data_IF_745454643836
#
_entry.id   IF_745454643836
#
_cell.length_a   1.000
_cell.length_b   1.000
_cell.length_c   1.000
_cell.angle_alpha   90.00
_cell.angle_beta   90.00
_cell.angle_gamma   90.00
#
_symmetry.space_group_name_H-M   'P 1'
#
loop_
_entity.id
_entity.type
_entity.pdbx_description
1 polymer ?
#
# COMPACT_ATOMS: atom_id res chain seq x y z
N UNK A 1 -45.13 13.70 -33.33
CA UNK A 1 -43.70 12.18 -33.58
C UNK A 1 -42.30 12.88 -33.58
N UNK A 2 -41.83 13.85 -33.12
CA UNK A 2 -40.51 14.84 -33.03
C UNK A 2 -40.35 14.48 -31.29
N UNK A 3 -41.12 15.20 -30.35
CA UNK A 3 -40.95 15.29 -29.30
C UNK A 3 -40.14 13.84 -28.44
N UNK A 4 -40.88 12.88 -28.84
CA UNK A 4 -40.41 11.78 -27.91
C UNK A 4 -39.22 11.27 -28.53
N UNK A 5 -38.27 11.60 -29.61
CA UNK A 5 -37.32 11.58 -30.19
C UNK A 5 -35.92 11.93 -29.51
N UNK A 6 -36.48 13.30 -29.03
CA UNK A 6 -35.60 14.02 -27.74
C UNK A 6 -35.26 13.36 -27.10
N UNK A 7 -36.66 13.08 -26.11
CA UNK A 7 -36.61 12.60 -24.77
C UNK A 7 -35.53 11.47 -24.66
N UNK A 8 -35.46 10.51 -25.62
CA UNK A 8 -34.79 9.24 -25.63
C UNK A 8 -33.40 10.03 -25.64
N UNK A 9 -33.12 10.54 -26.94
CA UNK A 9 -31.61 11.30 -26.53
C UNK A 9 -30.91 11.38 -25.47
N UNK A 10 -31.61 12.10 -24.44
CA UNK A 10 -30.97 12.72 -23.52
C UNK A 10 -30.78 11.58 -21.98
N UNK A 11 -31.60 10.60 -21.80
CA UNK A 11 -31.61 9.72 -21.48
C UNK A 11 -30.54 8.63 -21.75
N UNK A 12 -30.57 8.60 -23.12
CA UNK A 12 -28.60 7.73 -23.48
C UNK A 12 -27.58 8.23 -23.55
N UNK A 13 -27.45 9.54 -23.44
CA UNK A 13 -26.56 10.27 -23.38
C UNK A 13 -26.10 10.64 -21.65
N UNK A 14 -27.26 10.73 -20.44
CA UNK A 14 -26.96 10.54 -19.54
C UNK A 14 -26.53 9.37 -18.90
N UNK A 15 -26.77 8.08 -19.45
CA UNK A 15 -26.48 6.82 -19.29
C UNK A 15 -25.29 6.50 -19.86
N UNK A 16 -24.77 7.34 -20.87
CA UNK A 16 -23.03 7.03 -21.19
C UNK A 16 -22.24 7.66 -20.33
N UNK A 17 -22.70 8.83 -19.89
CA UNK A 17 -22.11 9.56 -18.96
C UNK A 17 -22.06 8.80 -17.64
N UNK A 18 -22.75 8.09 -17.05
CA UNK A 18 -23.07 8.02 -15.96
C UNK A 18 -22.24 5.91 -16.15
N UNK A 19 -21.89 5.33 -17.29
CA UNK A 19 -21.52 4.36 -17.50
C UNK A 19 -19.83 4.58 -17.84
N UNK A 20 -19.85 6.29 -18.40
CA UNK A 20 -17.76 6.02 -18.60
C UNK A 20 -17.41 6.87 -17.20
N UNK A 21 -17.93 6.61 -15.81
CA UNK A 21 -17.82 6.59 -14.59
C UNK A 21 -17.52 5.76 -13.75
N UNK A 22 -17.45 4.22 -14.54
CA UNK A 22 -16.86 3.20 -14.18
C UNK A 22 -15.44 3.37 -14.39
N UNK A 23 -14.78 4.20 -14.55
CA UNK A 23 -13.58 4.39 -13.89
C UNK A 23 -13.32 4.13 -12.15
N UNK A 24 -13.96 2.51 -12.03
CA UNK A 24 -13.79 2.09 -10.76
C UNK A 24 -12.52 2.31 -10.14
N UNK A 25 -12.02 3.62 -9.36
CA UNK A 25 -11.65 3.31 -8.42
C UNK A 25 -10.96 2.05 -8.11
N UNK A 26 -9.59 1.71 -8.34
CA UNK A 26 -8.96 0.93 -7.46
C UNK A 26 -9.19 1.19 -6.29
N UNK A 27 -9.88 1.07 -5.46
CA UNK A 27 -9.67 1.90 -3.85
C UNK A 27 -8.19 1.50 -3.60
N UNK A 28 -7.39 3.09 -3.76
CA UNK A 28 -6.38 3.43 -3.27
C UNK A 28 -6.26 3.28 -1.64
N UNK A 29 -6.58 1.74 -1.29
CA UNK A 29 -6.32 0.91 0.37
C UNK A 29 -4.84 2.08 0.61
N UNK A 30 -5.15 2.88 1.62
CA UNK A 30 -4.24 3.62 2.72
C UNK A 30 -3.38 2.38 2.63
N UNK A 31 -1.60 3.08 2.91
CA UNK A 31 -0.35 2.11 3.03
C UNK A 31 -0.65 1.49 4.52
N UNK A 32 -1.28 2.16 5.54
CA UNK A 32 -1.55 1.09 6.55
C UNK A 32 -2.44 0.10 6.40
N UNK A 33 -4.11 0.42 5.32
CA UNK A 33 -4.64 -1.08 5.51
C UNK A 33 -3.93 -1.92 4.32
N UNK A 34 -3.17 -1.62 3.41
CA UNK A 34 -2.24 -2.51 2.77
C UNK A 34 -1.16 -3.11 3.40
N UNK A 35 -0.54 -2.29 4.29
CA UNK A 35 0.16 -3.26 5.26
C UNK A 35 -0.64 -3.71 6.29
N UNK A 36 -1.88 -4.00 6.68
CA UNK A 36 -2.37 -4.82 7.54
C UNK A 36 -3.07 -6.17 6.13
N UNK A 37 -3.18 -6.04 5.36
CA UNK A 37 -3.50 -6.71 3.89
C UNK A 37 -2.18 -7.98 4.23
N UNK A 38 -0.89 -7.05 4.07
CA UNK A 38 0.35 -8.10 4.22
C UNK A 38 0.09 -8.80 5.17
N UNK A 39 0.45 -8.16 6.26
CA UNK A 39 0.34 -9.22 7.94
C UNK A 39 -0.75 -10.03 8.02
N UNK A 40 -1.83 -10.02 7.43
CA UNK A 40 -2.80 -11.11 7.14
C UNK A 40 -2.75 -11.86 6.23
N UNK A 41 -2.13 -11.44 4.71
CA UNK A 41 -1.90 -12.81 4.22
C UNK A 41 -0.07 -13.87 4.48
N UNK A 42 0.47 -12.71 5.52
CA UNK A 42 1.60 -14.00 5.74
C UNK A 42 1.30 -14.28 6.93
N UNK A 43 0.33 -13.85 7.41
CA UNK A 43 0.05 -14.87 9.09
C UNK A 43 -1.25 -15.92 8.32
N UNK A 44 -2.19 -15.61 8.05
CA UNK A 44 -2.92 -16.23 7.16
C UNK A 44 -3.01 -16.44 5.68
N UNK A 45 -1.51 -17.34 5.34
CA UNK A 45 -1.97 -17.57 3.66
C UNK A 45 -3.18 -18.23 3.21
N UNK A 46 -2.99 -17.06 2.09
CA UNK A 46 -4.77 -17.31 1.31
C UNK A 46 -4.05 -17.04 -0.22
N UNK A 47 -4.92 -17.88 -0.88
CA UNK A 47 -4.34 -17.58 -2.48
C UNK A 47 -2.94 -18.00 -3.13
N UNK A 48 -2.87 -17.48 -4.41
CA UNK A 48 -1.50 -17.75 -5.08
C UNK A 48 -0.13 -17.01 -4.53
N UNK A 49 0.73 -17.24 -4.64
CA UNK A 49 1.77 -16.62 -4.26
C UNK A 49 1.91 -14.59 -4.57
N UNK A 50 1.64 -14.82 -6.35
CA UNK A 50 2.06 -13.63 -6.81
C UNK A 50 0.61 -12.13 -6.30
N UNK A 51 -0.13 -13.01 -5.50
CA UNK A 51 -1.09 -11.95 -4.68
C UNK A 51 -0.33 -11.48 -3.27
N UNK A 52 0.39 -12.33 -2.65
CA UNK A 52 1.20 -12.10 -1.60
C UNK A 52 2.07 -11.41 -1.65
N UNK A 53 3.21 -11.44 -2.77
CA UNK A 53 4.74 -10.71 -3.28
C UNK A 53 3.80 -9.68 -4.14
N UNK A 54 2.80 -9.49 -5.01
CA UNK A 54 2.14 -8.31 -5.53
C UNK A 54 1.94 -7.01 -4.23
N UNK A 55 1.14 -8.16 -3.61
CA UNK A 55 0.93 -6.93 -2.33
C UNK A 55 1.41 -6.02 -1.54
N UNK A 56 2.70 -7.23 -1.71
CA UNK A 56 4.35 -6.68 -0.35
C UNK A 56 4.98 -5.23 -1.78
N UNK A 57 4.83 -5.85 -2.81
CA UNK A 57 5.50 -4.88 -3.57
C UNK A 57 4.74 -2.95 -3.76
N UNK A 58 3.55 -3.35 -4.28
CA UNK A 58 2.69 -2.56 -4.07
C UNK A 58 2.43 -1.46 -2.82
N UNK A 59 2.73 -2.55 -1.51
CA UNK A 59 3.05 -1.56 -0.50
C UNK A 59 4.55 -0.86 -0.62
N UNK A 60 5.84 -1.49 -0.79
CA UNK A 60 7.05 -1.27 -1.00
C UNK A 60 6.96 0.26 -1.79
N UNK A 61 6.21 0.18 -2.90
CA UNK A 61 6.04 1.13 -4.00
C UNK A 61 5.79 2.58 -3.32
N UNK A 62 4.38 1.91 -2.55
CA UNK A 62 3.50 3.15 -1.92
C UNK A 62 4.56 3.61 -0.62
N UNK A 63 5.07 2.97 0.13
CA UNK A 63 6.13 3.46 1.18
C UNK A 63 7.16 4.37 0.12
N UNK A 64 7.80 4.16 -0.74
CA UNK A 64 9.06 5.02 -1.30
C UNK A 64 8.04 6.04 -2.04
N UNK A 65 6.91 6.30 -2.47
CA UNK A 65 6.39 7.26 -2.95
C UNK A 65 6.19 8.38 -1.74
N UNK A 66 5.46 7.67 -0.32
CA UNK A 66 5.51 8.26 0.85
C UNK A 66 6.82 9.22 0.96
N UNK A 67 7.75 8.02 1.32
CA UNK A 67 9.57 9.10 1.25
C UNK A 67 9.77 10.20 0.46
N UNK A 68 9.95 9.69 -1.02
CA UNK A 68 10.08 10.78 -1.57
C UNK A 68 9.47 12.47 -1.29
N UNK A 69 7.82 11.89 -0.98
CA UNK A 69 6.93 13.11 -0.60
C UNK A 69 7.42 13.40 0.61
N UNK A 70 7.53 13.12 1.78
CA UNK A 70 8.39 13.77 3.03
C UNK A 70 8.98 14.25 3.07
N UNK A 71 10.69 13.72 2.43
CA UNK A 71 11.59 14.14 1.58
C UNK A 71 11.44 15.36 1.06
N UNK A 72 10.76 15.76 0.37
CA UNK A 72 10.72 16.81 -0.61
C UNK A 72 9.67 18.07 0.51
N UNK A 73 9.69 17.99 1.98
CA UNK A 73 8.70 18.77 2.24
C UNK A 73 7.24 18.79 2.82
N UNK A 74 6.89 17.93 2.30
CA UNK A 74 5.24 17.62 2.09
C UNK A 74 4.63 16.65 3.39
N UNK A 75 4.17 17.89 4.13
CA UNK A 75 3.48 18.19 5.59
C UNK A 75 2.10 17.10 5.60
N UNK A 76 1.36 16.86 4.43
CA UNK A 76 0.84 15.61 4.85
C UNK A 76 1.21 14.37 4.37
N UNK A 77 2.07 14.16 3.65
CA UNK A 77 2.90 13.20 3.81
C UNK A 77 3.83 12.93 5.40
N UNK A 78 4.31 13.82 5.93
CA UNK A 78 4.98 13.87 6.64
C UNK A 78 4.41 13.03 8.34
N UNK A 79 2.75 13.44 7.85
CA UNK A 79 1.50 13.21 8.96
C UNK A 79 1.34 11.72 8.69
N UNK A 80 1.12 11.17 7.81
CA UNK A 80 0.90 9.71 7.41
C UNK A 80 1.99 8.89 8.20
N UNK A 81 3.29 9.29 8.00
CA UNK A 81 4.23 8.68 8.54
C UNK A 81 4.36 8.90 10.21
N UNK A 82 3.99 10.03 10.83
CA UNK A 82 3.57 10.17 12.49
C UNK A 82 2.54 9.13 12.73
N UNK A 83 1.84 9.08 11.76
CA UNK A 83 0.48 7.94 11.95
C UNK A 83 1.29 6.82 11.96
N UNK A 84 1.54 6.28 11.17
CA UNK A 84 2.31 4.70 10.98
C UNK A 84 3.19 4.53 12.13
N UNK A 85 4.11 5.52 12.78
CA UNK A 85 4.67 5.76 13.91
C UNK A 85 3.96 5.11 14.95
N UNK A 86 3.27 6.13 15.09
CA UNK A 86 1.60 5.86 16.54
C UNK A 86 1.36 4.09 16.26
N UNK A 87 1.38 3.44 15.23
CA UNK A 87 1.05 2.16 15.11
C UNK A 87 2.37 1.61 15.63
N UNK A 88 3.74 2.06 15.69
CA UNK A 88 4.62 1.41 16.12
C UNK A 88 5.41 1.34 14.72
N UNK A 89 5.02 0.83 13.86
CA UNK A 89 5.87 0.34 12.54
C UNK A 89 4.54 0.51 11.36
N UNK A 90 4.71 -0.06 10.39
CA UNK A 90 4.53 -0.83 8.91
C UNK A 90 3.90 -2.20 9.78
N UNK A 91 2.79 -2.91 9.82
CA UNK A 91 2.14 -3.66 10.35
C UNK A 91 2.35 -4.91 10.00
N UNK A 92 3.00 -5.42 8.90
CA UNK A 92 3.60 -6.94 8.60
C UNK A 92 4.98 -6.66 8.64
N UNK A 93 5.88 -5.16 9.49
CA UNK A 93 7.02 -5.31 9.92
C UNK A 93 7.15 -5.54 11.60
N UNK A 94 6.28 -5.80 11.76
CA UNK A 94 5.81 -6.16 13.71
C UNK A 94 6.12 -7.90 13.35
N UNK A 95 5.86 -8.56 12.17
CA UNK A 95 6.50 -9.97 12.18
C UNK A 95 7.61 -10.54 12.40
N UNK A 96 8.75 -9.72 12.10
CA UNK A 96 10.45 -9.90 12.01
C UNK A 96 10.56 -10.88 13.60
N UNK A 97 11.08 -11.99 13.32
CA UNK A 97 11.71 -12.43 12.56
C UNK A 97 10.39 -13.83 11.37
N UNK A 98 9.93 -13.61 10.40
CA UNK A 98 9.13 -14.08 9.87
C UNK A 98 9.01 -15.58 10.10
N UNK A 99 8.23 -16.17 10.49
CA UNK A 99 8.14 -18.00 9.79
C UNK A 99 8.31 -18.34 8.47
N UNK A 100 8.61 -18.39 8.31
CA UNK A 100 9.25 -18.76 6.54
C UNK A 100 8.51 -20.40 6.36
N UNK A 101 8.29 -21.37 7.42
CA UNK A 101 7.73 -22.62 7.18
C UNK A 101 6.59 -22.73 6.58
N UNK A 102 5.67 -22.33 7.14
CA UNK A 102 4.16 -21.96 6.68
C UNK A 102 4.11 -21.51 5.51
N UNK A 103 4.67 -20.17 5.40
CA UNK A 103 4.56 -19.56 4.05
C UNK A 103 5.28 -20.49 2.36
N UNK A 104 6.16 -21.26 2.48
CA UNK A 104 7.21 -22.36 1.98
C UNK A 104 6.11 -23.21 1.75
N UNK A 105 5.55 -24.12 2.49
CA UNK A 105 4.61 -25.08 2.78
C UNK A 105 3.19 -24.38 1.82
N UNK A 106 2.98 -23.79 2.27
CA UNK A 106 1.34 -23.24 1.41
C UNK A 106 1.74 -22.62 0.29
N UNK A 107 2.57 -22.05 -0.05
CA UNK A 107 2.76 -21.43 -1.48
C UNK A 107 3.42 -22.56 -2.49
N UNK A 108 4.42 -23.59 -1.96
CA UNK A 108 5.05 -24.36 -2.86
C UNK A 108 6.41 -23.74 -2.95
N UNK A 109 6.81 -22.77 -2.25
CA UNK A 109 7.97 -21.98 -2.67
C UNK A 109 9.26 -22.32 -2.98
N UNK A 110 9.47 -22.20 -4.06
CA UNK A 110 11.18 -22.51 -4.12
C UNK A 110 12.17 -21.45 -3.53
N UNK A 111 13.75 -21.88 -3.74
CA UNK A 111 14.57 -21.00 -3.24
C UNK A 111 14.54 -19.28 -3.36
N UNK A 112 14.07 -19.30 -5.13
CA UNK A 112 14.28 -18.22 -5.74
C UNK A 112 12.76 -17.55 -4.98
N UNK A 113 11.43 -17.85 -5.01
CA UNK A 113 10.16 -17.25 -4.28
C UNK A 113 10.95 -16.83 -3.01
N UNK A 114 11.93 -17.64 -2.13
CA UNK A 114 11.80 -17.77 -0.67
C UNK A 114 12.74 -15.95 -0.67
N UNK A 115 13.96 -15.95 -1.82
CA UNK A 115 14.70 -15.31 -1.78
C UNK A 115 13.86 -13.63 -2.40
N UNK A 116 13.21 -13.94 -3.10
CA UNK A 116 12.05 -11.95 -4.31
C UNK A 116 11.01 -11.87 -2.60
N UNK A 117 10.81 -12.92 -2.04
CA UNK A 117 10.05 -12.28 -0.85
C UNK A 117 10.87 -11.65 0.36
N UNK A 118 12.35 -12.29 0.38
CA UNK A 118 13.16 -12.09 1.62
C UNK A 118 13.49 -10.28 1.45
N UNK A 119 13.87 -10.21 -0.35
CA UNK A 119 14.27 -9.13 -0.76
C UNK A 119 13.51 -8.06 -1.06
N UNK A 120 12.10 -8.28 -0.76
CA UNK A 120 10.87 -6.73 -0.60
C UNK A 120 10.72 -6.75 0.79
N UNK A 121 10.89 -7.88 1.63
CA UNK A 121 10.43 -7.45 2.96
C UNK A 121 11.80 -6.67 3.59
N UNK A 122 13.05 -7.21 3.27
CA UNK A 122 14.15 -5.65 3.47
C UNK A 122 14.55 -4.53 3.44
N UNK A 123 13.75 -4.38 1.40
CA UNK A 123 13.69 -3.26 0.95
C UNK A 123 12.92 -2.38 1.69
N UNK A 124 11.22 -3.00 2.07
CA UNK A 124 10.45 -2.39 2.82
C UNK A 124 11.06 -1.93 4.31
N UNK A 125 12.00 -2.61 5.07
CA UNK A 125 12.46 -2.44 6.30
C UNK A 125 13.56 -1.35 6.12
N UNK A 126 14.34 -1.45 5.14
CA UNK A 126 15.17 -0.04 4.89
C UNK A 126 14.73 1.39 4.09
N UNK A 127 13.87 1.18 3.67
CA UNK A 127 12.89 2.42 3.46
C UNK A 127 12.08 2.57 4.79
N UNK A 128 11.47 2.10 5.77
CA UNK A 128 10.63 2.20 6.74
C UNK A 128 11.64 3.29 7.65
N UNK A 129 13.28 2.42 7.80
CA UNK A 129 14.41 2.78 9.22
C UNK A 129 14.45 3.79 8.56
N UNK A 130 14.61 4.42 7.33
CA UNK A 130 15.45 5.68 6.88
C UNK A 130 14.24 6.96 7.06
N UNK A 131 12.90 6.81 6.72
CA UNK A 131 11.95 7.64 6.93
C UNK A 131 11.40 7.91 8.17
N UNK A 132 11.56 6.93 8.94
CA UNK A 132 11.50 6.92 10.78
C UNK A 132 12.11 8.00 11.40
N UNK A 133 13.74 7.46 10.82
CA UNK A 133 15.29 8.37 11.55
C UNK A 133 14.63 9.64 10.67
N UNK A 134 14.27 10.14 9.62
CA UNK A 134 14.08 11.39 9.20
C UNK A 134 13.11 12.09 9.48
N UNK A 135 11.95 11.37 9.95
CA UNK A 135 10.91 12.21 10.70
C UNK A 135 11.29 12.41 11.95
N UNK A 136 11.79 11.22 12.70
CA UNK A 136 12.65 11.47 14.44
C UNK A 136 13.11 12.74 14.44
N UNK A 137 14.17 12.73 13.69
CA UNK A 137 14.75 14.48 13.49
C UNK A 137 14.42 15.72 12.89
N UNK A 138 13.20 15.70 12.02
CA UNK A 138 12.56 16.73 11.85
C UNK A 138 11.49 17.29 12.92
N UNK A 139 11.11 16.21 13.71
CA UNK A 139 10.28 16.52 14.81
C UNK A 139 10.84 17.34 15.94
N UNK A 140 11.89 17.03 16.25
CA UNK A 140 13.39 17.26 17.26
C UNK A 140 13.14 18.91 16.56
N UNK A 141 14.54 19.05 15.24
CA UNK A 141 14.38 20.78 15.20
C UNK A 141 13.52 21.72 15.37
N UNK A 142 12.15 20.98 15.38
CA UNK A 142 10.72 21.73 15.04
C UNK A 142 10.29 22.34 17.12
N UNK A 143 11.02 21.82 17.32
CA UNK A 143 10.64 22.24 19.27
C UNK A 143 11.96 23.25 19.70
N UNK A 144 12.73 23.44 18.86
CA UNK A 144 13.88 24.32 18.93
C UNK A 144 13.59 25.80 18.23
N UNK A 145 12.60 26.09 17.80
CA UNK A 145 11.70 27.30 17.56
C UNK A 145 10.65 27.87 17.98
#
# INVERSE_FOLDING_TARGET
MIETIRSLLWVFVISCICLNIEGVTEQKAGLIELSQECKNSITHPSGEMFHLTGKLQKFLDGLKDLANRTYSGDEAALQSVYEMKQAGAPHHMHMFPIDMKTLVKYYTWDSYDVWEFGELIENTKTVWLDLDAYATERKSKAKIK
#
